data_IF_619650760200
#
_entry.id   IF_619650760200
#
_cell.length_a   1.000
_cell.length_b   1.000
_cell.length_c   1.000
_cell.angle_alpha   90.00
_cell.angle_beta   90.00
_cell.angle_gamma   90.00
#
_symmetry.space_group_name_H-M   'P 1'
#
loop_
_entity.id
_entity.type
_entity.pdbx_description
1 polymer ?
#
# COMPACT_ATOMS: atom_id res chain seq x y z
N UNK A 1 -3.10 3.40 -6.97
CA UNK A 1 -4.48 2.53 -7.60
C UNK A 1 -5.49 3.48 -7.73
N UNK A 2 -6.10 3.63 -8.22
CA UNK A 2 -7.63 4.57 -8.55
C UNK A 2 -8.99 2.78 -8.49
N UNK A 3 -9.29 2.80 -7.20
CA UNK A 3 -10.72 2.02 -7.45
C UNK A 3 -11.91 2.23 -7.65
N UNK A 4 -12.50 2.72 -8.57
CA UNK A 4 -13.47 3.37 -9.15
C UNK A 4 -14.81 2.15 -8.53
N UNK A 5 -15.73 2.86 -7.37
CA UNK A 5 -17.28 1.94 -7.40
C UNK A 5 -18.18 2.50 -7.31
N UNK A 6 -19.26 2.46 -8.41
CA UNK A 6 -20.06 2.96 -8.86
C UNK A 6 -20.86 3.07 -7.47
N UNK A 7 -21.85 3.49 -7.19
CA UNK A 7 -23.09 3.14 -5.78
C UNK A 7 -24.14 4.16 -7.38
N UNK A 8 -25.38 3.60 -6.26
CA UNK A 8 -26.39 4.43 -6.79
C UNK A 8 -26.22 6.31 -6.42
N UNK A 9 -26.23 6.30 -6.02
CA UNK A 9 -25.40 7.67 -5.10
C UNK A 9 -24.28 8.45 -6.55
N UNK A 10 -23.78 8.52 -7.05
CA UNK A 10 -22.83 7.88 -8.24
C UNK A 10 -20.91 7.42 -7.89
N UNK A 11 -20.30 7.78 -8.88
CA UNK A 11 -18.86 6.63 -8.71
C UNK A 11 -18.25 7.43 -7.73
N UNK A 12 -17.68 6.67 -6.64
CA UNK A 12 -16.38 7.12 -5.40
C UNK A 12 -15.29 6.69 -6.04
N UNK A 13 -14.54 7.35 -6.24
CA UNK A 13 -12.78 7.00 -6.61
C UNK A 13 -12.33 6.80 -5.28
N UNK A 14 -11.87 5.42 -4.82
CA UNK A 14 -10.88 5.23 -3.29
C UNK A 14 -9.81 5.21 -4.22
N UNK A 15 -9.05 6.22 -3.64
CA UNK A 15 -7.28 6.57 -4.22
C UNK A 15 -6.95 5.88 -3.02
N UNK A 16 -5.97 4.85 -2.60
CA UNK A 16 -5.31 3.57 -1.82
C UNK A 16 -3.65 3.48 -2.12
N UNK A 17 -2.60 4.18 -1.30
CA UNK A 17 -1.56 3.16 -1.27
C UNK A 17 -1.37 1.83 -0.81
N UNK A 18 -1.02 1.03 -1.76
CA UNK A 18 -0.39 -0.64 -1.78
C UNK A 18 1.06 -0.63 -1.96
N UNK A 19 1.26 -1.44 -1.42
CA UNK A 19 2.47 -1.80 -1.60
C UNK A 19 2.54 -3.73 -1.76
N UNK A 20 3.07 -3.83 -2.45
CA UNK A 20 3.25 -5.20 -2.93
C UNK A 20 5.06 -5.68 -2.71
N UNK A 21 5.08 -6.96 -2.68
CA UNK A 21 6.55 -7.63 -2.31
C UNK A 21 6.58 -9.06 -2.55
N UNK A 22 7.17 -9.85 -2.92
CA UNK A 22 7.58 -11.09 -2.40
C UNK A 22 8.16 -12.04 -1.28
N UNK A 23 7.60 -12.48 -0.72
CA UNK A 23 8.17 -13.34 0.52
C UNK A 23 7.81 -14.12 0.46
N UNK A 24 9.18 -15.08 -0.10
CA UNK A 24 9.14 -16.55 -1.08
C UNK A 24 8.11 -16.59 -2.00
N UNK A 25 7.52 -17.62 -2.06
CA UNK A 25 6.32 -17.90 -3.16
C UNK A 25 5.85 -17.00 -3.42
N UNK A 26 5.39 -16.46 -2.33
CA UNK A 26 4.12 -15.49 -1.98
C UNK A 26 3.75 -14.24 -2.51
N UNK A 27 2.86 -13.09 -3.08
CA UNK A 27 2.79 -12.17 -3.14
C UNK A 27 2.00 -11.33 -1.90
N UNK A 28 2.83 -10.77 -1.21
CA UNK A 28 2.31 -9.80 0.12
C UNK A 28 1.57 -8.95 -0.73
N UNK A 29 0.65 -8.57 -0.11
CA UNK A 29 -0.30 -7.48 -0.50
C UNK A 29 -0.58 -6.61 0.53
N UNK A 30 0.26 -5.25 0.86
CA UNK A 30 -0.34 -4.44 2.12
C UNK A 30 -0.72 -2.74 1.17
N UNK A 31 -1.85 -2.50 2.40
CA UNK A 31 -2.40 -1.29 2.34
C UNK A 31 -1.97 -0.20 3.35
N UNK A 32 -1.42 0.53 2.55
CA UNK A 32 -0.63 1.38 3.36
C UNK A 32 -1.47 2.72 3.88
N UNK A 33 -3.00 2.38 3.28
CA UNK A 33 -3.90 3.74 3.77
C UNK A 33 -4.38 4.48 2.27
N UNK A 34 -5.50 5.28 2.77
CA UNK A 34 -5.85 6.43 1.52
C UNK A 34 -4.99 7.54 1.25
N UNK A 35 -5.02 7.38 0.02
CA UNK A 35 -3.75 8.38 -0.96
C UNK A 35 -4.11 9.78 -0.79
N UNK A 36 -5.67 9.93 0.11
CA UNK A 36 -6.17 11.56 -0.18
C UNK A 36 -5.58 12.34 1.27
N UNK A 37 -5.19 11.63 2.17
CA UNK A 37 -4.48 11.46 2.94
C UNK A 37 -3.15 11.40 3.53
N UNK A 38 -2.17 11.16 2.95
CA UNK A 38 -0.69 10.51 3.40
C UNK A 38 0.08 11.06 1.54
N UNK A 39 1.16 11.50 1.91
CA UNK A 39 1.94 12.09 1.04
C UNK A 39 2.76 10.79 0.38
N UNK A 40 2.99 10.65 -0.84
CA UNK A 40 3.37 9.50 -1.72
C UNK A 40 4.58 9.02 -1.45
N UNK A 41 5.85 10.48 -0.48
CA UNK A 41 6.85 10.20 0.03
C UNK A 41 6.96 9.27 1.40
N UNK A 42 6.14 10.09 2.49
CA UNK A 42 5.67 9.13 3.49
C UNK A 42 5.32 7.76 3.53
N UNK A 43 4.44 7.42 2.68
CA UNK A 43 3.82 5.99 2.37
C UNK A 43 4.96 5.21 1.75
N UNK A 44 6.18 6.00 0.76
CA UNK A 44 7.47 4.76 0.04
C UNK A 44 7.78 4.69 1.21
N UNK A 45 8.43 5.47 2.32
CA UNK A 45 9.12 5.29 3.80
C UNK A 45 8.66 4.32 3.97
N UNK A 46 7.66 4.24 4.17
CA UNK A 46 6.23 3.44 5.05
C UNK A 46 6.40 2.27 4.51
N UNK A 47 6.16 1.42 2.85
CA UNK A 47 6.37 0.64 2.40
C UNK A 47 7.73 0.15 2.85
N UNK A 48 8.95 0.49 2.26
CA UNK A 48 10.12 0.25 2.64
C UNK A 48 10.24 -0.33 4.41
N UNK A 49 10.06 0.04 5.29
CA UNK A 49 10.43 0.15 6.47
C UNK A 49 9.43 -1.45 6.65
N UNK A 50 8.14 -1.38 6.20
CA UNK A 50 7.38 -2.75 6.56
C UNK A 50 8.40 -3.59 5.74
N UNK A 51 8.60 -3.94 4.55
CA UNK A 51 9.41 -4.21 3.26
C UNK A 51 10.48 -5.22 4.07
N UNK A 52 11.16 -4.33 4.88
CA UNK A 52 12.36 -4.45 5.29
C UNK A 52 12.17 -5.76 6.37
N UNK A 53 11.29 -4.98 7.73
CA UNK A 53 10.72 -6.01 8.44
C UNK A 53 10.39 -7.45 8.42
N UNK A 54 9.20 -7.54 7.07
CA UNK A 54 9.28 -8.61 6.95
C UNK A 54 9.98 -9.87 6.24
N UNK A 55 11.24 -9.09 5.17
CA UNK A 55 12.40 -9.75 4.83
C UNK A 55 13.01 -9.90 5.63
N UNK A 56 13.07 -9.79 7.44
CA UNK A 56 14.46 -9.80 8.03
C UNK A 56 15.87 -8.96 7.68
N UNK A 57 15.16 -7.66 6.54
CA UNK A 57 16.55 -6.97 6.61
C UNK A 57 16.76 -6.10 7.28
N UNK A 58 15.70 -5.99 9.29
CA UNK A 58 16.33 -5.42 9.54
C UNK A 58 17.06 -5.83 10.64
N UNK A 59 18.18 -6.28 9.99
CA UNK A 59 19.05 -7.17 10.93
C UNK A 59 20.81 -6.98 10.72
N UNK A 60 20.82 -5.92 11.77
CA UNK A 60 22.55 -5.49 12.04
C UNK A 60 22.69 -4.34 12.66
#
# INVERSE_FOLDING_TARGET
>A
MEKEKRTKKGSKTYTYWMASWREDDKVRNVHLGSSRKLDAEVVRQKARKIKSEALGLTKL
#
